data_IF_941993884001
#
_entry.id   IF_941993884001
#
_cell.length_a   1.000
_cell.length_b   1.000
_cell.length_c   1.000
_cell.angle_alpha   90.00
_cell.angle_beta   90.00
_cell.angle_gamma   90.00
#
_symmetry.space_group_name_H-M   'P 1'
#
loop_
_entity.id
_entity.type
_entity.pdbx_description
1 polymer ?
#
# COMPACT_ATOMS: atom_id res chain seq x y z
N UNK A 1 -3.54 2.29 -17.34
CA UNK A 1 -2.05 1.57 -16.39
C UNK A 1 -2.44 0.89 -15.35
N UNK A 2 -2.48 -0.47 -15.85
CA UNK A 2 -2.74 -1.39 -14.65
C UNK A 2 -1.76 -2.32 -13.96
N UNK A 3 -2.18 -2.57 -12.67
CA UNK A 3 -0.84 -3.35 -11.44
C UNK A 3 -0.81 -2.07 -10.69
N UNK A 4 -0.20 -2.83 -9.65
CA UNK A 4 0.05 -2.74 -8.66
C UNK A 4 1.48 -1.16 -8.41
N UNK A 5 1.68 -0.50 -7.55
CA UNK A 5 2.31 0.45 -7.58
C UNK A 5 2.95 0.84 -6.05
N UNK A 6 3.66 1.42 -6.05
CA UNK A 6 4.13 1.75 -4.85
C UNK A 6 4.69 0.90 -3.71
N UNK A 7 5.34 -0.39 -4.65
CA UNK A 7 5.85 -1.47 -3.49
C UNK A 7 7.06 -2.42 -4.69
N UNK A 8 8.04 -2.96 -3.68
CA UNK A 8 8.72 -3.73 -4.63
C UNK A 8 7.67 -5.18 -5.21
N UNK A 9 8.69 -4.87 -6.65
CA UNK A 9 8.36 -6.44 -6.82
C UNK A 9 9.42 -7.64 -7.29
N UNK A 10 8.91 -8.85 -7.17
CA UNK A 10 9.43 -10.46 -7.37
C UNK A 10 10.28 -10.35 -5.95
N UNK A 11 9.54 -9.80 -4.90
CA UNK A 11 9.94 -9.77 -3.45
C UNK A 11 9.30 -10.23 -2.26
N UNK A 12 9.91 -11.29 -1.52
CA UNK A 12 8.91 -11.23 -0.25
C UNK A 12 8.51 -10.10 0.76
N UNK A 13 7.68 -9.73 0.97
CA UNK A 13 7.38 -8.24 1.13
C UNK A 13 6.29 -8.89 3.03
N UNK A 14 6.46 -8.40 3.73
CA UNK A 14 5.78 -8.58 5.20
C UNK A 14 4.98 -6.77 4.99
N UNK A 15 3.60 -6.85 4.95
CA UNK A 15 2.64 -5.79 4.54
C UNK A 15 2.92 -4.83 5.66
N UNK A 16 3.06 -5.42 7.34
CA UNK A 16 3.39 -4.22 8.12
C UNK A 16 4.43 -3.29 7.66
N UNK A 17 5.46 -4.05 7.41
CA UNK A 17 6.50 -2.95 7.25
C UNK A 17 6.60 -2.22 6.21
N UNK A 18 5.57 -2.14 5.13
CA UNK A 18 4.92 -1.02 4.17
C UNK A 18 4.12 0.00 4.36
N UNK A 19 3.77 0.14 5.42
CA UNK A 19 3.30 1.34 6.22
C UNK A 19 3.45 1.51 7.30
N UNK A 20 3.76 2.68 7.33
CA UNK A 20 4.51 3.01 9.30
C UNK A 20 3.07 3.86 9.99
N UNK A 21 3.25 3.15 11.36
CA UNK A 21 2.06 3.37 12.22
C UNK A 21 3.26 4.59 12.89
N UNK A 22 1.95 5.89 12.72
CA UNK A 22 2.48 6.79 13.66
C UNK A 22 1.23 7.42 14.34
N UNK A 23 1.53 7.57 16.28
CA UNK A 23 0.63 8.07 16.96
C UNK A 23 0.34 9.36 16.74
N UNK A 24 -1.49 8.92 16.67
CA UNK A 24 -2.63 10.13 16.77
C UNK A 24 -2.09 10.60 14.80
N UNK A 25 -1.91 10.00 13.89
CA UNK A 25 -2.10 9.52 12.53
C UNK A 25 -2.51 8.49 11.75
N UNK A 26 -3.02 8.52 10.44
CA UNK A 26 -3.67 7.38 9.96
C UNK A 26 -2.70 7.79 8.61
N UNK A 27 -1.78 6.68 8.02
CA UNK A 27 -0.74 6.84 7.50
C UNK A 27 -1.14 5.67 6.28
N UNK A 28 -1.47 5.79 4.93
CA UNK A 28 -1.57 5.35 3.82
C UNK A 28 -0.53 4.82 2.52
N UNK A 29 -0.29 3.76 2.25
CA UNK A 29 0.14 3.42 1.20
C UNK A 29 -0.77 3.01 -0.07
N UNK A 30 -1.32 3.80 -1.17
CA UNK A 30 -1.76 2.97 -2.28
C UNK A 30 -1.40 2.65 -3.11
N UNK A 31 -1.71 0.92 -3.37
CA UNK A 31 -1.17 0.07 -4.42
C UNK A 31 -1.89 0.25 -5.57
N UNK A 32 -3.08 -0.12 -5.84
CA UNK A 32 -4.06 0.32 -6.69
C UNK A 32 -4.99 1.00 -6.94
N UNK A 33 -5.44 1.94 -7.45
CA UNK A 33 -6.81 2.65 -7.82
C UNK A 33 -7.06 2.42 -8.91
N UNK A 34 -8.09 2.28 -9.16
CA UNK A 34 -9.09 2.41 -10.50
C UNK A 34 -10.78 2.33 -10.44
N UNK A 35 -11.16 2.62 -11.84
CA UNK A 35 -12.36 2.76 -12.00
C UNK A 35 -13.50 1.46 -10.60
N UNK A 36 -12.61 0.00 -11.19
CA UNK A 36 -13.28 -1.22 -10.55
C UNK A 36 -12.82 -1.69 -9.53
N UNK A 37 -11.55 -1.26 -8.78
CA UNK A 37 -11.02 -1.23 -7.64
C UNK A 37 -9.74 -0.62 -7.17
N UNK A 38 -9.95 -0.61 -5.19
CA UNK A 38 -8.75 0.55 -4.59
C UNK A 38 -8.57 -0.96 -3.64
N UNK A 39 -7.16 -0.24 -3.80
CA UNK A 39 -6.08 -1.37 -2.74
C UNK A 39 -5.08 -0.38 -1.90
N UNK A 40 -5.22 -0.29 -0.76
CA UNK A 40 -4.36 0.88 0.00
C UNK A 40 -3.95 -0.12 1.58
N UNK A 41 -2.80 -0.16 2.14
CA UNK A 41 -2.95 -0.56 3.46
C UNK A 41 -2.63 1.10 4.24
N UNK A 42 -3.25 0.77 5.31
CA UNK A 42 -3.44 1.92 6.25
C UNK A 42 -2.56 0.87 7.98
N UNK A 43 -2.03 2.15 8.29
CA UNK A 43 -1.56 2.14 9.88
C UNK A 43 -1.91 3.50 10.66
#
# INVERSE_FOLDING_TARGET
MYGIKNIEKAQVLTLKSEVAYQPGQVVSKTLAQNNALSVTLFA
#
